data_IF_360344390747
#
_entry.id   IF_360344390747
#
_cell.length_a   1.000
_cell.length_b   1.000
_cell.length_c   1.000
_cell.angle_alpha   90.00
_cell.angle_beta   90.00
_cell.angle_gamma   90.00
#
_symmetry.space_group_name_H-M   'P 1'
#
loop_
_entity.id
_entity.type
_entity.pdbx_description
1 polymer ?
#
# COMPACT_ATOMS: atom_id res chain seq x y z
N UNK A 1 1.80 -18.81 -36.15
CA UNK A 1 2.86 -18.40 -34.81
C UNK A 1 3.18 -16.82 -34.74
N UNK A 2 2.44 -16.32 -33.62
CA UNK A 2 2.01 -15.28 -33.21
C UNK A 2 3.15 -14.59 -32.51
N UNK A 3 3.77 -13.76 -33.59
CA UNK A 3 4.77 -13.01 -32.93
C UNK A 3 4.28 -12.03 -31.45
N UNK A 4 4.80 -12.42 -30.21
CA UNK A 4 4.10 -11.61 -28.72
C UNK A 4 4.98 -10.51 -28.79
N UNK A 5 4.98 -9.77 -29.26
CA UNK A 5 5.82 -8.52 -29.72
C UNK A 5 6.39 -7.77 -27.86
N UNK A 6 7.32 -7.56 -27.55
CA UNK A 6 8.14 -7.25 -26.90
C UNK A 6 7.47 -6.17 -25.53
N UNK A 7 6.22 -5.65 -26.08
CA UNK A 7 5.61 -4.79 -25.38
C UNK A 7 4.51 -5.64 -24.92
N UNK A 8 3.75 -6.85 -25.58
CA UNK A 8 3.39 -6.89 -24.58
C UNK A 8 3.49 -8.25 -23.50
N UNK A 9 4.51 -8.59 -23.38
CA UNK A 9 5.46 -9.33 -22.60
C UNK A 9 5.76 -7.99 -21.15
N UNK A 10 6.07 -7.01 -21.72
CA UNK A 10 5.98 -5.53 -20.94
C UNK A 10 4.78 -5.61 -20.58
N UNK A 11 3.77 -5.13 -20.77
CA UNK A 11 2.36 -5.26 -20.51
C UNK A 11 2.13 -6.13 -19.11
N UNK A 12 2.38 -7.49 -19.63
CA UNK A 12 2.25 -8.50 -18.94
C UNK A 12 3.03 -8.68 -17.40
N UNK A 13 4.08 -8.55 -17.52
CA UNK A 13 5.06 -8.23 -16.26
C UNK A 13 4.54 -6.98 -15.52
N UNK A 14 4.26 -5.91 -15.86
CA UNK A 14 3.78 -4.64 -14.95
C UNK A 14 1.88 -5.52 -14.57
N UNK A 15 1.61 -6.10 -15.33
CA UNK A 15 0.25 -6.34 -14.49
C UNK A 15 0.71 -7.36 -13.45
N UNK A 16 1.56 -8.20 -12.81
CA UNK A 16 2.07 -9.24 -11.66
C UNK A 16 2.06 -8.46 -10.58
N UNK A 17 2.33 -7.15 -10.70
CA UNK A 17 2.92 -6.55 -9.22
C UNK A 17 2.13 -5.27 -9.07
N UNK A 18 0.95 -5.16 -10.12
CA UNK A 18 0.36 -3.92 -9.18
C UNK A 18 -0.79 -3.96 -7.85
N UNK A 19 -0.93 -2.93 -7.29
CA UNK A 19 -2.04 -2.64 -6.67
C UNK A 19 -3.13 -2.25 -7.21
N UNK A 20 -3.87 -2.41 -6.41
CA UNK A 20 -5.88 -2.61 -7.07
C UNK A 20 -5.80 -0.95 -7.45
N UNK A 21 -5.15 0.38 -6.63
CA UNK A 21 -5.08 1.37 -7.38
C UNK A 21 -4.77 1.70 -8.51
N UNK A 22 -3.43 1.03 -8.78
CA UNK A 22 -3.11 1.20 -10.07
C UNK A 22 -3.98 0.58 -11.83
N UNK A 23 -4.27 -0.70 -10.89
CA UNK A 23 -5.63 -1.34 -12.06
C UNK A 23 -6.61 -0.29 -11.90
N UNK A 24 -7.15 0.33 -10.66
CA UNK A 24 -7.75 1.32 -11.09
C UNK A 24 -7.74 2.74 -12.29
N UNK A 25 -6.41 3.17 -11.66
CA UNK A 25 -5.98 4.16 -12.37
C UNK A 25 -5.82 3.72 -14.38
N UNK A 26 -4.85 2.86 -14.45
CA UNK A 26 -5.33 2.34 -15.69
C UNK A 26 -6.56 1.86 -16.56
N UNK A 27 -7.24 1.55 -15.86
CA UNK A 27 -9.17 1.23 -16.26
C UNK A 27 -9.71 2.65 -16.45
N UNK A 28 -9.33 3.79 -15.61
CA UNK A 28 -9.46 4.91 -16.14
C UNK A 28 -8.72 5.76 -17.26
N UNK A 29 -7.95 5.28 -17.49
CA UNK A 29 -7.20 5.82 -19.01
C UNK A 29 -7.24 5.50 -19.66
N UNK A 30 -7.69 3.93 -19.76
CA UNK A 30 -8.54 2.95 -20.90
C UNK A 30 -9.53 3.19 -21.20
N UNK A 31 -10.57 3.94 -20.58
CA UNK A 31 -12.14 4.63 -20.51
C UNK A 31 -12.07 5.99 -21.01
N UNK A 32 -11.46 6.77 -20.65
CA UNK A 32 -10.83 8.24 -20.99
C UNK A 32 -10.46 7.43 -22.63
N UNK A 33 -9.55 7.12 -23.24
CA UNK A 33 -8.99 6.69 -24.52
C UNK A 33 -10.34 6.19 -25.16
N UNK A 34 -11.38 5.32 -24.98
CA UNK A 34 -12.19 4.81 -25.04
C UNK A 34 -13.70 5.83 -25.72
N UNK A 35 -13.38 6.84 -25.02
CA UNK A 35 -14.54 8.09 -24.70
C UNK A 35 -13.87 9.16 -26.30
N UNK A 36 -12.90 9.00 -26.00
CA UNK A 36 -12.24 9.67 -27.94
C UNK A 36 -12.10 9.33 -28.83
N UNK A 37 -12.78 7.71 -29.03
CA UNK A 37 -13.05 6.94 -30.27
C UNK A 37 -14.24 7.18 -30.78
N UNK A 38 -13.85 7.69 -32.45
CA UNK A 38 -15.32 7.88 -33.09
C UNK A 38 -16.35 6.74 -33.27
N UNK A 39 -15.72 5.60 -32.69
CA UNK A 39 -16.58 4.73 -33.33
C UNK A 39 -16.78 3.72 -31.80
N UNK A 40 -17.69 3.99 -30.95
CA UNK A 40 -17.94 3.37 -29.84
C UNK A 40 -18.59 1.61 -29.62
N UNK A 41 -17.93 1.33 -28.76
CA UNK A 41 -18.06 -0.45 -28.80
C UNK A 41 -18.80 -0.73 -27.96
N UNK A 42 -20.44 -0.76 -27.62
CA UNK A 42 -21.11 -0.83 -26.53
C UNK A 42 -20.25 -1.34 -25.24
N UNK A 43 -20.32 -3.59 -25.59
CA UNK A 43 -19.64 -3.58 -25.40
C UNK A 43 -18.50 -3.65 -24.34
N UNK A 44 -17.44 -3.40 -24.84
CA UNK A 44 -16.07 -2.99 -24.62
C UNK A 44 -16.63 -1.76 -23.39
N UNK A 45 -17.44 -0.57 -23.58
CA UNK A 45 -17.67 -0.04 -22.50
C UNK A 45 -18.36 -0.45 -21.16
N UNK A 46 -18.92 -1.09 -21.43
CA UNK A 46 -19.81 -2.24 -20.75
C UNK A 46 -18.37 -3.08 -19.84
N UNK A 47 -17.75 -3.82 -20.22
CA UNK A 47 -16.45 -4.64 -19.84
C UNK A 47 -15.67 -3.09 -18.97
N UNK A 48 -15.29 -2.16 -19.24
CA UNK A 48 -14.31 -1.39 -18.58
C UNK A 48 -15.14 -0.54 -17.54
N UNK A 49 -16.31 -0.58 -17.75
CA UNK A 49 -17.05 -0.02 -16.30
C UNK A 49 -17.64 -0.84 -15.44
N UNK A 50 -17.83 -2.32 -15.67
CA UNK A 50 -18.24 -3.48 -14.74
C UNK A 50 -16.43 -3.54 -14.12
N UNK A 51 -15.57 -3.67 -14.55
CA UNK A 51 -14.42 -3.67 -14.12
C UNK A 51 -13.85 -2.67 -13.15
N UNK A 52 -14.40 -1.73 -13.43
CA UNK A 52 -13.97 -0.53 -12.60
C UNK A 52 -14.58 0.02 -11.25
N UNK A 53 -15.93 -0.34 -11.61
CA UNK A 53 -16.88 -0.17 -10.35
C UNK A 53 -16.35 -1.82 -9.40
N UNK A 54 -16.01 -2.84 -9.76
CA UNK A 54 -15.65 -3.99 -9.49
C UNK A 54 -14.48 -3.77 -8.33
N UNK A 55 -13.58 -3.05 -8.96
CA UNK A 55 -12.00 -2.82 -8.56
C UNK A 55 -12.45 -1.54 -7.40
N UNK A 56 -13.01 -0.79 -7.75
CA UNK A 56 -13.22 0.52 -6.63
C UNK A 56 -14.65 -0.10 -5.71
N UNK A 57 -15.51 -1.12 -5.74
CA UNK A 57 -15.81 -1.97 -4.60
C UNK A 57 -14.74 -2.18 -3.91
N UNK A 58 -14.04 -3.18 -4.13
CA UNK A 58 -13.08 -4.06 -3.51
C UNK A 58 -12.19 -2.95 -2.94
N UNK A 59 -11.55 -2.27 -3.40
CA UNK A 59 -10.95 -1.20 -2.65
C UNK A 59 -11.33 -0.96 -1.46
N UNK A 60 -13.10 -0.06 -1.99
CA UNK A 60 -13.65 0.39 -0.42
C UNK A 60 -13.65 -0.83 0.59
N UNK A 61 -14.14 -1.65 0.18
CA UNK A 61 -14.30 -2.93 0.82
C UNK A 61 -12.99 -2.94 1.85
N UNK A 62 -11.52 -3.27 0.97
CA UNK A 62 -10.45 -3.60 2.22
C UNK A 62 -10.22 -2.11 2.83
N UNK A 63 -10.02 -1.43 2.52
CA UNK A 63 -10.29 0.26 3.18
C UNK A 63 -10.93 0.02 4.34
N UNK A 64 -12.42 -0.11 4.62
CA UNK A 64 -13.49 -0.07 5.26
C UNK A 64 -12.47 -1.35 6.14
N UNK A 65 -12.26 -2.65 6.12
CA UNK A 65 -11.83 -3.72 6.76
C UNK A 65 -10.81 -3.04 7.42
N UNK A 66 -9.48 -2.69 6.78
CA UNK A 66 -9.02 -2.33 7.26
C UNK A 66 -8.84 -1.32 8.42
N UNK A 67 -10.04 0.03 8.31
CA UNK A 67 -10.21 0.86 9.46
C UNK A 67 -11.18 -0.15 10.83
N UNK A 68 -12.07 -0.62 10.12
CA UNK A 68 -12.71 -1.73 11.41
C UNK A 68 -11.42 -2.33 12.13
N UNK A 69 -10.77 -3.10 11.85
CA UNK A 69 -9.61 -4.25 12.45
C UNK A 69 -8.55 -2.84 13.09
N UNK A 70 -8.59 -1.74 12.52
CA UNK A 70 -7.76 -0.95 13.31
C UNK A 70 -8.63 -0.07 14.62
N UNK A 71 -10.09 0.34 14.20
CA UNK A 71 -10.81 0.66 15.22
C UNK A 71 -11.11 -0.37 16.71
N UNK A 72 -11.14 -1.69 16.39
CA UNK A 72 -11.20 -2.68 17.38
C UNK A 72 -10.01 -2.19 18.05
N UNK A 73 -8.98 -2.79 17.13
CA UNK A 73 -7.38 -2.94 18.05
C UNK A 73 -7.52 -1.32 18.78
N UNK A 74 -7.50 -0.52 18.69
CA UNK A 74 -7.85 1.21 19.16
C UNK A 74 -8.73 0.81 20.36
N UNK A 75 -9.54 0.14 19.93
CA UNK A 75 -10.66 -0.34 21.15
C UNK A 75 -10.00 -1.43 22.42
N UNK A 76 -9.22 -2.53 22.01
CA UNK A 76 -8.83 -3.36 22.81
C UNK A 76 -7.27 -2.73 23.53
N UNK A 77 -7.02 -1.54 22.71
CA UNK A 77 -5.56 -0.90 23.44
C UNK A 77 -6.14 0.28 24.56
N UNK A 78 -7.46 0.41 24.67
CA UNK A 78 -8.16 1.41 25.50
C UNK A 78 -7.73 2.88 25.37
N UNK A 79 -7.33 2.61 23.45
CA UNK A 79 -6.84 4.27 23.21
C UNK A 79 -8.32 4.82 22.54
N UNK A 80 -9.50 4.50 23.10
CA UNK A 80 -10.73 4.94 22.57
C UNK A 80 -11.70 6.20 22.98
N UNK A 81 -10.29 6.96 24.04
CA UNK A 81 -10.54 8.28 24.82
C UNK A 81 -9.78 9.53 24.06
N UNK A 82 -10.09 10.60 24.05
CA UNK A 82 -9.78 11.77 23.73
C UNK A 82 -8.44 12.38 24.24
N UNK A 83 -7.49 10.86 24.08
CA UNK A 83 -6.02 11.36 24.19
C UNK A 83 -5.66 12.04 22.96
N UNK A 84 -5.64 13.07 23.02
CA UNK A 84 -4.87 13.96 21.93
C UNK A 84 -3.29 13.46 21.59
N UNK A 85 -3.15 13.28 20.41
CA UNK A 85 -1.37 12.91 20.16
C UNK A 85 -1.04 14.27 20.66
N UNK A 86 -1.13 15.31 21.00
CA UNK A 86 -0.91 16.15 21.43
C UNK A 86 0.13 16.45 22.71
N UNK A 87 0.05 14.77 23.24
CA UNK A 87 0.90 14.49 24.48
C UNK A 87 2.01 14.69 24.03
N UNK A 88 2.95 15.58 24.84
CA UNK A 88 4.59 15.43 23.84
C UNK A 88 4.59 14.41 24.42
N UNK A 89 5.33 13.47 23.82
CA UNK A 89 6.33 12.04 24.22
C UNK A 89 7.25 12.99 25.34
N UNK A 90 7.13 12.00 26.43
CA UNK A 90 7.77 12.03 27.47
C UNK A 90 9.50 12.28 26.71
N UNK A 91 9.92 13.51 26.94
CA UNK A 91 11.29 13.72 26.40
C UNK A 91 12.41 13.12 26.86
N UNK A 92 11.91 12.57 28.40
CA UNK A 92 12.31 11.73 29.21
C UNK A 92 12.41 10.04 28.53
N UNK A 93 11.16 9.59 27.90
CA UNK A 93 11.34 8.09 27.13
C UNK A 93 12.47 8.18 26.30
N UNK A 94 12.95 9.59 25.27
CA UNK A 94 13.71 9.36 24.53
C UNK A 94 15.16 9.50 25.02
N UNK A 95 15.50 10.38 26.12
CA UNK A 95 16.81 10.12 26.38
C UNK A 95 17.41 8.37 27.16
N UNK A 96 16.45 8.02 27.83
CA UNK A 96 16.99 6.54 28.49
C UNK A 96 17.17 5.66 27.66
N UNK A 97 15.57 5.47 26.40
CA UNK A 97 15.93 4.91 25.08
C UNK A 97 17.54 4.89 24.08
N UNK A 98 17.51 6.41 24.06
CA UNK A 98 18.90 6.40 23.51
C UNK A 98 19.97 5.76 24.56
N UNK A 99 20.29 5.94 25.39
CA UNK A 99 21.25 5.44 26.67
C UNK A 99 21.20 3.74 26.50
N UNK A 100 20.05 3.57 26.07
CA UNK A 100 20.17 1.82 26.20
C UNK A 100 20.45 1.33 24.71
N UNK A 101 19.92 1.95 23.35
CA UNK A 101 20.70 1.59 21.97
C UNK A 101 21.99 1.89 22.18
N UNK A 102 22.49 2.51 22.69
CA UNK A 102 24.05 3.01 22.21
C UNK A 102 24.84 2.11 23.30
N UNK A 103 24.40 1.77 24.62
CA UNK A 103 24.92 0.47 25.59
C UNK A 103 24.71 -0.53 24.73
N UNK A 104 23.69 -1.30 24.08
CA UNK A 104 23.39 -2.23 23.06
C UNK A 104 24.17 -2.16 21.70
N UNK A 105 24.29 -0.95 20.89
CA UNK A 105 25.06 -0.89 19.65
C UNK A 105 26.90 -1.08 20.48
N UNK A 106 27.49 -0.58 21.29
CA UNK A 106 28.45 -0.76 21.58
C UNK A 106 28.87 -2.38 22.26
N UNK A 107 27.76 -2.95 22.72
CA UNK A 107 28.03 -4.35 22.71
C UNK A 107 28.52 -5.21 21.85
N UNK A 108 27.40 -4.87 20.86
CA UNK A 108 27.32 -5.51 19.49
C UNK A 108 28.61 -5.13 18.48
N UNK A 109 29.19 -4.10 19.08
CA UNK A 109 30.89 -3.41 18.40
C UNK A 109 32.05 -4.86 18.89
N UNK A 110 31.67 -4.51 20.42
CA UNK A 110 33.28 -5.50 21.19
C UNK A 110 32.74 -6.85 20.51
N UNK A 111 31.13 -7.45 20.40
CA UNK A 111 31.65 -8.68 19.73
C UNK A 111 31.84 -8.82 18.25
N UNK A 112 31.98 -7.93 17.35
CA UNK A 112 32.12 -7.89 15.88
C UNK A 112 33.17 -7.84 15.66
N UNK A 113 34.23 -7.01 16.64
CA UNK A 113 35.42 -7.13 16.61
C UNK A 113 36.23 -8.34 17.38
N UNK A 114 35.25 -9.31 17.89
CA UNK A 114 35.70 -10.63 18.74
C UNK A 114 36.08 -12.11 17.42
N UNK A 115 34.63 -11.29 16.29
CA UNK A 115 34.53 -12.37 15.52
C UNK A 115 35.45 -12.50 14.13
N UNK A 116 35.81 -11.16 14.22
CA UNK A 116 36.99 -10.69 12.78
C UNK A 116 38.41 -11.19 12.84
N UNK A 117 38.94 -11.95 14.03
CA UNK A 117 39.92 -12.06 14.42
C UNK A 117 40.23 -13.42 14.60
#
# INVERSE_FOLDING_TARGET
>A
MGVVTKAHIHEYNMFKNKDLSDWIALIKVKKLNFKCQRRKNLFIEAVLNKALTSAESELRQKQQERRQRWQNLKSELGLNRNESCDRPWPTQSCEELEKDIDSFLSKLKVVNSHIQR
#
